data_IF_279957701852
#
_entry.id   IF_279957701852
#
_cell.length_a   1.000
_cell.length_b   1.000
_cell.length_c   1.000
_cell.angle_alpha   90.00
_cell.angle_beta   90.00
_cell.angle_gamma   90.00
#
_symmetry.space_group_name_H-M   'P 1'
#
loop_
_entity.id
_entity.type
_entity.pdbx_description
1 polymer ?
#
# COMPACT_ATOMS: atom_id res chain seq x y z
N UNK A 1 22.20 -1.90 -1.82
CA UNK A 1 22.04 -1.61 -0.45
C UNK A 1 20.78 -2.39 0.10
N UNK A 2 20.70 -2.61 0.32
CA UNK A 2 19.07 -3.61 0.70
C UNK A 2 19.01 -3.85 2.44
N UNK A 3 18.31 -2.91 2.91
CA UNK A 3 18.13 -2.74 4.43
C UNK A 3 17.27 -4.34 4.72
N UNK A 4 17.58 -5.28 4.93
CA UNK A 4 16.84 -6.40 5.42
C UNK A 4 16.57 -5.84 6.94
N UNK A 5 15.29 -5.30 7.16
CA UNK A 5 15.15 -4.96 8.88
C UNK A 5 14.66 -6.24 9.57
N UNK A 6 15.84 -6.59 10.36
CA UNK A 6 15.03 -7.97 10.79
C UNK A 6 14.30 -7.42 12.31
N UNK A 7 13.14 -7.10 11.80
CA UNK A 7 12.10 -7.17 12.88
C UNK A 7 12.08 -8.33 13.51
N UNK A 8 11.55 -8.01 14.93
CA UNK A 8 11.44 -9.66 15.70
C UNK A 8 10.60 -9.94 15.14
N UNK A 9 9.99 -11.13 14.51
CA UNK A 9 8.45 -11.62 13.97
C UNK A 9 7.66 -12.33 15.56
N UNK A 10 6.92 -11.80 15.56
CA UNK A 10 6.19 -11.90 16.89
C UNK A 10 5.50 -13.50 16.20
N UNK A 11 5.30 -14.75 16.44
CA UNK A 11 4.19 -15.62 16.27
C UNK A 11 2.90 -15.21 16.98
N UNK A 12 2.37 -14.97 15.95
CA UNK A 12 0.61 -14.72 16.16
C UNK A 12 0.17 -15.75 15.47
N UNK A 13 -0.75 -16.38 16.62
CA UNK A 13 -1.56 -17.78 16.90
C UNK A 13 -2.82 -17.12 15.27
N UNK A 14 -2.71 -17.32 14.48
CA UNK A 14 -3.76 -16.80 13.20
C UNK A 14 -4.90 -18.59 13.13
N UNK A 15 -6.35 -18.05 13.47
CA UNK A 15 -6.89 -19.20 13.03
C UNK A 15 -7.37 -18.83 11.00
N UNK A 16 -7.16 -19.71 10.77
CA UNK A 16 -7.53 -19.60 8.85
C UNK A 16 -8.49 -21.35 8.63
N UNK A 17 -8.41 -21.09 7.66
CA UNK A 17 -9.88 -22.15 7.10
C UNK A 17 -8.71 -23.48 7.01
N UNK A 18 -9.49 -24.77 7.46
CA UNK A 18 -9.09 -25.91 7.29
C UNK A 18 -8.75 -26.60 5.96
N UNK A 19 -9.96 -26.28 5.12
CA UNK A 19 -9.58 -26.40 3.43
C UNK A 19 -8.62 -25.28 2.67
N UNK A 20 -8.35 -24.44 2.88
CA UNK A 20 -7.54 -23.37 2.63
C UNK A 20 -5.97 -23.77 3.13
N UNK A 21 -6.40 -24.45 4.19
CA UNK A 21 -4.17 -24.85 4.76
C UNK A 21 -4.28 -26.07 4.14
N UNK A 22 -5.31 -26.83 4.14
CA UNK A 22 -4.95 -28.14 3.03
C UNK A 22 -4.53 -27.76 2.17
N UNK A 23 -5.22 -27.06 0.74
CA UNK A 23 -4.75 -27.00 -0.61
C UNK A 23 -3.03 -25.87 -0.38
N UNK A 24 -3.36 -24.76 0.49
CA UNK A 24 -1.65 -24.80 0.61
C UNK A 24 -1.02 -25.70 1.24
N UNK A 25 -1.32 -26.18 1.98
CA UNK A 25 -0.01 -27.31 1.97
C UNK A 25 0.19 -28.26 0.90
N UNK A 26 -0.90 -28.72 -0.42
CA UNK A 26 -0.98 -29.61 -1.51
C UNK A 26 -0.27 -28.53 -2.55
N UNK A 27 -0.27 -27.37 -2.53
CA UNK A 27 0.89 -26.44 -3.18
C UNK A 27 1.51 -25.98 -2.93
N UNK A 28 2.29 -26.44 -1.74
CA UNK A 28 3.67 -26.09 -0.81
C UNK A 28 3.56 -24.93 -1.04
N UNK A 29 2.75 -23.83 -0.89
CA UNK A 29 2.40 -22.19 0.18
C UNK A 29 3.17 -22.03 0.86
N UNK A 30 3.59 -21.30 1.29
CA UNK A 30 4.11 -20.98 2.99
C UNK A 30 2.99 -19.93 3.24
N UNK A 31 2.35 -20.71 3.64
CA UNK A 31 1.31 -19.98 4.36
C UNK A 31 1.65 -18.35 5.48
N UNK A 32 2.49 -18.64 6.12
CA UNK A 32 3.28 -17.48 7.00
C UNK A 32 3.58 -16.15 6.17
N UNK A 33 4.39 -16.97 5.11
CA UNK A 33 4.95 -15.71 4.24
C UNK A 33 3.90 -15.22 3.03
N UNK A 34 2.31 -16.11 2.85
CA UNK A 34 2.15 -15.14 2.33
C UNK A 34 0.66 -14.37 3.11
N UNK A 35 0.54 -15.21 4.88
CA UNK A 35 -0.33 -14.28 5.79
C UNK A 35 0.82 -12.84 5.96
N UNK A 36 2.05 -12.45 6.13
CA UNK A 36 3.01 -11.99 6.13
C UNK A 36 2.61 -10.63 4.55
N UNK A 37 2.63 -10.98 3.58
CA UNK A 37 2.70 -9.97 2.66
C UNK A 37 0.92 -9.84 2.74
N UNK A 38 -0.22 -10.27 2.96
CA UNK A 38 -1.79 -10.07 2.90
C UNK A 38 -1.60 -9.11 3.43
N UNK A 39 -1.24 -9.21 4.94
CA UNK A 39 -0.89 -7.93 6.36
C UNK A 39 -0.50 -6.89 5.74
N UNK A 40 0.89 -7.09 5.23
CA UNK A 40 1.65 -5.76 4.69
C UNK A 40 1.01 -5.24 3.90
N UNK A 41 0.15 -5.27 2.72
CA UNK A 41 -0.76 -5.09 1.41
C UNK A 41 -1.92 -4.20 2.18
N UNK A 42 -2.90 -4.92 3.19
CA UNK A 42 -4.08 -4.48 3.89
C UNK A 42 -3.33 -2.83 4.70
N UNK A 43 -2.42 -3.11 5.22
CA UNK A 43 -1.73 -1.92 6.43
C UNK A 43 -1.20 -0.96 5.38
N UNK A 44 -0.79 -0.98 3.94
CA UNK A 44 -0.11 -0.10 3.27
C UNK A 44 -1.66 0.56 2.64
N UNK A 45 -2.72 -0.34 2.43
CA UNK A 45 -3.59 0.51 1.54
C UNK A 45 -4.30 1.00 2.62
N UNK A 46 -4.92 0.42 3.89
CA UNK A 46 -5.48 1.41 5.07
C UNK A 46 -4.76 2.86 5.25
N UNK A 47 -3.16 2.52 5.68
CA UNK A 47 -2.53 3.94 5.83
C UNK A 47 -2.58 4.97 4.66
N UNK A 48 -2.49 4.44 3.35
CA UNK A 48 -2.95 5.25 2.28
C UNK A 48 -4.26 5.93 1.95
N UNK A 49 -5.71 5.00 2.33
CA UNK A 49 -6.64 5.85 2.82
C UNK A 49 -6.71 6.77 3.57
N UNK A 50 -6.21 6.64 5.21
CA UNK A 50 -6.35 7.28 6.13
C UNK A 50 -5.21 8.76 5.91
N UNK A 51 -4.07 8.39 4.87
CA UNK A 51 -3.06 9.52 4.41
C UNK A 51 -4.15 10.83 3.84
N UNK A 52 -5.17 9.82 2.40
CA UNK A 52 -6.19 10.87 1.54
C UNK A 52 -7.01 11.41 2.59
N UNK A 53 -7.59 10.88 2.83
CA UNK A 53 -8.66 11.63 4.39
C UNK A 53 -7.89 12.54 5.17
N UNK A 54 -6.94 12.59 5.55
CA UNK A 54 -6.22 13.52 6.22
C UNK A 54 -5.51 15.01 5.55
N UNK A 55 -5.40 14.32 3.88
CA UNK A 55 -4.31 15.13 2.82
C UNK A 55 -5.97 15.73 1.89
N UNK A 56 -7.23 15.55 2.30
CA UNK A 56 -7.72 15.71 1.58
C UNK A 56 -8.29 17.12 1.02
N UNK A 57 -8.51 18.02 2.20
CA UNK A 57 -8.09 19.35 1.80
C UNK A 57 -6.76 20.35 1.09
N UNK A 58 -6.20 19.55 1.17
CA UNK A 58 -4.97 19.83 0.87
C UNK A 58 -4.73 19.89 -0.42
N UNK A 59 -5.11 18.86 -0.74
CA UNK A 59 -4.52 17.82 -2.43
C UNK A 59 -6.06 19.41 -3.22
N UNK A 60 -7.84 19.43 -2.10
CA UNK A 60 -8.42 20.29 -2.84
C UNK A 60 -7.87 21.70 -3.16
N UNK A 61 -7.44 21.94 -2.19
CA UNK A 61 -7.11 23.60 -2.17
C UNK A 61 -6.00 23.41 -3.22
N UNK A 62 -5.10 22.40 -3.75
CA UNK A 62 -4.18 22.52 -4.63
C UNK A 62 -4.87 22.61 -5.82
N UNK A 63 -5.90 21.67 -6.02
CA UNK A 63 -6.56 21.44 -6.97
C UNK A 63 -7.36 22.81 -7.79
N UNK A 64 -7.98 23.38 -6.46
CA UNK A 64 -8.53 24.29 -6.99
C UNK A 64 -7.55 25.61 -7.26
N UNK A 65 -6.09 25.44 -6.71
CA UNK A 65 -5.24 27.03 -6.89
C UNK A 65 -4.89 26.12 -8.60
N UNK A 66 -4.76 25.24 -9.15
CA UNK A 66 -4.31 24.54 -10.32
C UNK A 66 -5.21 24.95 -11.09
N UNK A 67 -6.64 25.13 -11.37
CA UNK A 67 -8.09 25.08 -12.03
C UNK A 67 -7.53 26.79 -12.39
N UNK A 68 -7.21 27.60 -11.09
CA UNK A 68 -7.31 29.08 -11.21
C UNK A 68 -6.03 29.26 -12.06
N UNK A 69 -4.88 28.78 -11.95
CA UNK A 69 -3.47 29.53 -12.05
C UNK A 69 -2.90 28.53 -13.51
N UNK A 70 -3.77 27.20 -13.85
CA UNK A 70 -2.92 26.93 -14.48
C UNK A 70 -1.80 25.63 -14.02
N UNK A 71 -0.78 24.72 -14.82
CA UNK A 71 -0.70 24.00 -13.70
C UNK A 71 0.85 24.69 -13.88
N UNK A 72 1.70 24.47 -12.70
CA UNK A 72 2.57 25.38 -12.40
C UNK A 72 3.75 25.09 -13.14
N UNK A 73 4.64 25.65 -14.36
CA UNK A 73 5.63 25.43 -15.21
C UNK A 73 4.96 24.48 -16.11
N UNK A 74 3.35 24.43 -16.91
CA UNK A 74 3.61 23.83 -17.85
C UNK A 74 3.75 24.13 -18.96
N UNK A 75 4.63 25.60 -19.38
CA UNK A 75 5.54 26.51 -20.38
C UNK A 75 6.38 26.02 -20.45
N UNK A 76 7.08 24.38 -19.25
CA UNK A 76 8.37 23.83 -19.68
C UNK A 76 8.55 22.45 -19.99
N UNK A 77 6.95 22.10 -20.50
CA UNK A 77 6.57 20.59 -20.19
C UNK A 77 7.45 20.26 -21.61
N UNK A 78 8.28 19.79 -22.04
CA UNK A 78 9.06 19.08 -23.39
C UNK A 78 8.45 17.94 -23.88
N UNK A 79 7.28 17.24 -23.48
CA UNK A 79 7.03 16.06 -24.05
C UNK A 79 5.41 16.28 -24.13
N UNK A 80 4.28 16.23 -24.95
CA UNK A 80 3.47 16.18 -24.73
C UNK A 80 3.01 14.86 -24.98
N UNK A 81 2.06 14.35 -23.97
CA UNK A 81 1.04 13.39 -23.77
C UNK A 81 0.08 13.35 -24.22
#
# INVERSE_FOLDING_TARGET
MGVQGSGKKKATNLSLDQELLKDARALGVNVSQAAEQGVSDAVRKAKAQAWLEENREAIEANNQWVDKHGLPLAKYRMFNV
#
